data_IF_963517031514
#
_entry.id   IF_963517031514
#
_cell.length_a   1.000
_cell.length_b   1.000
_cell.length_c   1.000
_cell.angle_alpha   90.00
_cell.angle_beta   90.00
_cell.angle_gamma   90.00
#
_symmetry.space_group_name_H-M   'P 1'
#
loop_
_entity.id
_entity.type
_entity.pdbx_description
1 polymer ?
#
# COMPACT_ATOMS: atom_id res chain seq x y z
N UNK A 1 2.76 -11.78 9.76
CA UNK A 1 2.98 -10.73 8.45
C UNK A 1 2.58 -9.40 7.96
N UNK A 2 3.79 -8.62 8.05
CA UNK A 2 3.72 -7.03 7.86
C UNK A 2 4.61 -6.52 6.94
N UNK A 3 3.82 -5.95 6.05
CA UNK A 3 4.92 -5.75 4.75
C UNK A 3 5.46 -4.09 4.74
N UNK A 4 6.18 -3.92 4.61
CA UNK A 4 6.76 -2.52 4.30
C UNK A 4 7.04 -2.01 2.86
N UNK A 5 7.25 -1.00 2.61
CA UNK A 5 7.80 -0.47 1.02
C UNK A 5 8.33 0.69 1.27
N UNK A 6 9.51 1.30 0.32
CA UNK A 6 10.51 2.17 0.55
C UNK A 6 10.21 2.79 -1.16
N UNK A 7 10.02 3.85 -1.25
CA UNK A 7 10.12 5.00 -2.32
C UNK A 7 10.67 5.84 -1.64
N UNK A 8 12.03 6.78 -3.01
CA UNK A 8 13.10 7.14 -2.68
C UNK A 8 12.22 8.86 -3.27
N UNK A 9 12.81 9.55 -2.75
CA UNK A 9 12.48 11.28 -3.19
C UNK A 9 13.33 12.13 -3.33
N UNK A 10 13.14 12.91 -4.54
CA UNK A 10 14.40 13.72 -4.91
C UNK A 10 14.50 14.78 -3.92
N UNK A 11 15.80 15.36 -3.61
CA UNK A 11 16.26 16.35 -2.23
C UNK A 11 15.42 17.25 -2.85
N UNK A 12 15.09 18.18 -4.02
CA UNK A 12 13.75 19.09 -4.37
C UNK A 12 12.69 19.65 -3.55
N UNK A 13 11.99 18.28 -3.36
CA UNK A 13 10.43 17.58 -2.97
C UNK A 13 10.17 18.06 -1.37
N UNK A 14 11.75 18.49 -0.27
CA UNK A 14 11.58 18.81 1.06
C UNK A 14 10.85 19.99 1.02
N UNK A 15 10.31 20.97 -0.02
CA UNK A 15 9.99 22.17 0.21
C UNK A 15 8.37 22.70 -0.23
N UNK A 16 7.93 21.07 -0.41
CA UNK A 16 6.67 20.41 -1.24
C UNK A 16 5.64 20.50 0.15
N UNK A 17 4.57 20.38 0.30
CA UNK A 17 3.29 19.92 1.25
C UNK A 17 3.65 18.68 1.48
N UNK A 18 3.75 18.09 2.51
CA UNK A 18 3.66 16.61 2.29
C UNK A 18 2.83 15.59 1.84
N UNK A 19 1.61 16.34 1.96
CA UNK A 19 0.50 15.54 1.66
C UNK A 19 0.25 15.81 0.06
N UNK A 20 1.02 16.87 -0.87
CA UNK A 20 1.19 16.60 -2.24
C UNK A 20 2.05 15.50 -2.31
N UNK A 21 3.49 15.30 -1.71
CA UNK A 21 4.34 14.80 -2.14
C UNK A 21 4.15 12.90 -2.20
N UNK A 22 3.15 12.30 -0.94
CA UNK A 22 2.63 11.16 -0.60
C UNK A 22 1.59 11.32 -2.32
N UNK A 23 0.40 12.20 -2.28
CA UNK A 23 -0.08 11.87 -3.16
C UNK A 23 0.97 11.33 -4.67
N UNK A 24 1.74 12.22 -4.74
CA UNK A 24 2.40 12.16 -6.07
C UNK A 24 2.94 10.82 -6.58
N UNK A 25 3.94 10.31 -5.16
CA UNK A 25 4.05 8.84 -4.89
C UNK A 25 3.56 8.32 -5.14
N UNK A 26 1.65 7.68 -4.39
CA UNK A 26 0.76 7.12 -5.22
C UNK A 26 0.53 6.87 -6.20
N UNK A 27 0.41 8.10 -7.10
CA UNK A 27 0.03 8.34 -8.19
C UNK A 27 0.90 7.66 -8.95
N UNK A 28 2.49 8.04 -9.17
CA UNK A 28 3.65 7.50 -9.95
C UNK A 28 3.58 5.98 -9.78
N UNK A 29 3.76 5.85 -8.86
CA UNK A 29 4.06 4.20 -8.16
C UNK A 29 2.80 3.05 -8.01
N UNK A 30 1.13 3.25 -8.76
CA UNK A 30 0.23 2.81 -8.52
C UNK A 30 1.02 0.89 -9.15
N UNK A 31 1.61 0.46 -10.02
CA UNK A 31 1.91 -0.58 -10.14
C UNK A 31 2.73 -1.45 -8.91
N UNK A 32 3.94 -0.37 -8.11
CA UNK A 32 4.66 -0.90 -7.72
C UNK A 32 3.44 -0.55 -6.34
N UNK A 33 2.36 0.03 -5.72
CA UNK A 33 1.56 -0.53 -5.04
C UNK A 33 0.62 -1.27 -4.82
N UNK A 34 0.22 -2.13 -6.37
CA UNK A 34 -0.47 -3.48 -6.15
C UNK A 34 0.43 -4.35 -5.94
N UNK A 35 1.52 -4.39 -6.15
CA UNK A 35 2.67 -5.42 -5.81
C UNK A 35 2.79 -5.62 -4.36
N UNK A 36 3.28 -4.27 -3.67
CA UNK A 36 2.89 -4.48 -2.33
C UNK A 36 1.84 -4.81 -1.59
N UNK A 37 0.64 -4.37 -1.70
CA UNK A 37 -0.65 -4.94 -1.77
C UNK A 37 -0.68 -6.28 -2.14
N UNK A 38 -0.38 -6.46 -2.81
CA UNK A 38 -0.83 -8.23 -3.33
C UNK A 38 0.09 -9.18 -2.55
N UNK A 39 1.35 -9.24 -1.85
CA UNK A 39 1.94 -9.49 -0.57
C UNK A 39 0.66 -10.43 0.47
N UNK A 40 -0.21 -9.59 0.62
CA UNK A 40 -1.67 -9.64 1.76
C UNK A 40 -2.44 -10.70 1.18
N UNK A 41 -2.48 -10.75 -0.44
CA UNK A 41 -3.54 -11.74 -0.60
C UNK A 41 -2.73 -12.75 -1.50
N UNK A 42 -1.11 -13.18 -1.03
CA UNK A 42 -1.07 -14.16 -1.97
C UNK A 42 -1.18 -15.54 -1.54
N UNK A 43 -2.11 -15.63 0.02
CA UNK A 43 -2.62 -17.14 -0.03
C UNK A 43 -3.60 -17.52 -0.56
N UNK A 44 -4.45 -15.92 -0.98
CA UNK A 44 -5.89 -16.24 -1.93
C UNK A 44 -5.67 -16.40 -3.36
N UNK A 45 -4.33 -16.45 -3.50
CA UNK A 45 -4.19 -16.65 -5.43
C UNK A 45 -4.66 -15.22 -6.04
N UNK A 46 -4.97 -14.02 -5.49
CA UNK A 46 -4.61 -12.80 -6.06
C UNK A 46 -4.44 -11.72 -6.26
N UNK A 47 -4.30 -10.79 -6.88
CA UNK A 47 -3.55 -9.64 -7.32
C UNK A 47 -4.28 -8.40 -6.82
N UNK A 48 -3.51 -7.52 -6.35
CA UNK A 48 -4.08 -5.68 -6.20
C UNK A 48 -3.99 -5.36 -7.50
N UNK A 49 -5.15 -4.72 -8.14
CA UNK A 49 -5.06 -3.56 -9.12
C UNK A 49 -5.60 -2.20 -9.10
N UNK A 50 -5.44 -1.71 -9.68
CA UNK A 50 -6.06 -0.03 -10.06
C UNK A 50 -5.96 0.60 -8.76
N UNK A 51 -5.06 0.70 -7.77
CA UNK A 51 -4.65 1.32 -6.80
C UNK A 51 -4.63 2.60 -6.41
N UNK A 52 -5.78 3.03 -5.69
CA UNK A 52 -5.88 5.22 -5.74
C UNK A 52 -5.86 5.25 -4.28
N UNK A 53 -5.67 6.66 -4.00
CA UNK A 53 -5.69 6.95 -2.78
C UNK A 53 -7.37 6.90 -2.17
N UNK A 54 -8.01 6.39 -1.02
CA UNK A 54 -9.20 6.77 -1.10
C UNK A 54 -9.24 8.06 0.20
N UNK A 55 -10.23 8.98 -0.13
CA UNK A 55 -10.15 10.24 1.10
C UNK A 55 -8.77 11.17 1.28
N UNK A 56 -9.37 11.61 2.33
CA UNK A 56 -7.78 12.06 2.71
C UNK A 56 -7.12 11.54 3.39
N UNK A 57 -5.52 12.16 3.80
CA UNK A 57 -5.07 11.95 4.20
C UNK A 57 -4.45 11.95 5.45
N UNK A 58 -4.35 11.18 6.50
CA UNK A 58 -4.37 11.68 7.67
C UNK A 58 -3.26 11.85 8.41
N UNK A 59 -2.94 12.80 8.74
CA UNK A 59 -0.76 13.38 10.04
C UNK A 59 -1.35 13.43 10.97
N UNK A 60 -0.45 12.54 11.85
CA UNK A 60 0.10 12.42 12.96
C UNK A 60 0.62 13.08 13.44
N UNK A 61 1.77 13.73 12.20
CA UNK A 61 2.92 14.85 12.55
C UNK A 61 3.28 15.32 11.24
N UNK A 62 4.39 16.19 11.35
CA UNK A 62 4.86 16.19 9.60
C UNK A 62 5.59 15.16 8.91
N UNK A 63 6.26 13.99 9.60
CA UNK A 63 6.91 12.86 9.06
C UNK A 63 5.64 11.65 9.09
N UNK A 64 4.72 11.94 9.84
CA UNK A 64 4.51 10.32 9.63
C UNK A 64 2.29 10.50 9.65
N UNK A 65 1.86 9.74 9.04
CA UNK A 65 0.38 9.51 9.06
C UNK A 65 -0.38 8.17 8.62
N UNK A 66 -1.31 8.38 8.65
CA UNK A 66 -2.20 7.23 7.75
C UNK A 66 -3.06 7.25 6.45
N UNK A 67 -3.20 6.85 5.58
CA UNK A 67 -4.20 6.72 4.19
C UNK A 67 -4.86 5.57 4.28
N UNK A 68 -5.95 5.62 3.33
CA UNK A 68 -6.71 4.32 3.23
C UNK A 68 -6.31 4.21 1.20
N UNK A 69 -6.02 2.98 0.81
CA UNK A 69 -6.22 2.77 -0.20
C UNK A 69 -6.89 1.83 -0.73
N UNK A 70 -7.68 2.09 -1.88
CA UNK A 70 -8.91 1.39 -2.66
C UNK A 70 -8.18 0.84 -3.48
N UNK A 71 -8.44 -0.95 -4.45
CA UNK A 71 -7.87 -1.17 -5.26
C UNK A 71 -8.95 -2.26 -5.82
N UNK A 72 -8.67 -2.88 -6.99
CA UNK A 72 -9.25 -3.86 -7.47
C UNK A 72 -8.90 -5.28 -6.97
N UNK A 73 -9.20 -6.35 -6.29
CA UNK A 73 -8.88 -7.45 -5.80
C UNK A 73 -9.18 -8.59 -6.83
N UNK A 74 -8.08 -9.03 -7.90
CA UNK A 74 -8.44 -9.77 -8.43
C UNK A 74 -7.65 -11.22 -8.56
N UNK A 75 -8.99 -12.27 -8.51
CA UNK A 75 -8.85 -13.66 -8.59
C UNK A 75 -9.12 -14.23 -9.77
N UNK A 76 -7.45 -15.03 -10.08
CA UNK A 76 -7.43 -15.66 -11.27
C UNK A 76 -7.20 -16.64 -11.16
N UNK A 77 -8.20 -17.86 -11.74
CA UNK A 77 -7.77 -18.96 -12.20
C UNK A 77 -7.80 -19.63 -13.38
N UNK A 78 -6.81 -19.68 -13.92
CA UNK A 78 -6.92 -20.30 -15.68
C UNK A 78 -7.81 -21.45 -15.74
N UNK A 79 -7.79 -22.90 -14.82
CA UNK A 79 -8.29 -23.53 -15.00
C UNK A 79 -9.59 -23.57 -14.81
N UNK A 80 -10.38 -22.95 -13.71
CA UNK A 80 -11.47 -22.90 -13.46
C UNK A 80 -12.58 -21.85 -15.05
N UNK A 81 -11.53 -20.79 -15.63
CA UNK A 81 -12.00 -19.70 -16.07
C UNK A 81 -12.55 -18.58 -15.06
N UNK A 82 -12.67 -18.63 -13.73
CA UNK A 82 -12.89 -17.71 -12.62
C UNK A 82 -11.95 -16.41 -12.81
N UNK A 83 -12.90 -15.25 -13.06
CA UNK A 83 -12.33 -13.98 -13.01
C UNK A 83 -13.14 -13.23 -12.18
N UNK A 84 -12.64 -13.36 -10.78
CA UNK A 84 -13.56 -12.91 -10.02
C UNK A 84 -13.03 -11.30 -9.36
N UNK A 85 -13.87 -9.97 -9.55
CA UNK A 85 -12.82 -8.61 -9.85
C UNK A 85 -14.06 -7.98 -8.18
N UNK A 86 -13.07 -7.88 -7.00
CA UNK A 86 -14.18 -7.63 -5.93
C UNK A 86 -13.33 -5.80 -6.01
N UNK A 87 -13.76 -4.83 -5.16
CA UNK A 87 -12.91 -3.45 -4.54
C UNK A 87 -12.95 -4.04 -3.37
N UNK A 88 -11.65 -3.52 -2.36
CA UNK A 88 -11.23 -3.56 -1.63
C UNK A 88 -10.47 -2.64 -0.81
N UNK A 89 -10.09 -2.35 0.25
CA UNK A 89 -9.67 -1.40 1.06
C UNK A 89 -8.33 -1.51 2.26
N UNK A 90 -7.36 -1.20 2.16
CA UNK A 90 -6.32 -1.01 2.91
C UNK A 90 -5.92 0.21 3.67
N UNK A 91 -5.84 0.03 5.39
CA UNK A 91 -5.26 1.23 5.64
C UNK A 91 -3.74 0.95 5.57
N UNK A 92 -2.96 1.99 5.42
CA UNK A 92 -1.97 2.45 4.96
C UNK A 92 -0.95 3.30 6.05
N UNK A 93 0.21 2.78 6.81
CA UNK A 93 1.00 4.24 7.48
C UNK A 93 2.17 4.41 6.58
N UNK A 94 1.76 5.74 6.42
CA UNK A 94 3.40 6.30 6.07
C UNK A 94 4.44 7.00 6.91
N UNK A 95 5.47 7.05 6.67
CA UNK A 95 6.57 7.58 7.66
C UNK A 95 7.81 8.25 6.48
N UNK A 96 8.29 9.98 6.57
CA UNK A 96 9.00 10.13 6.18
C UNK A 96 10.34 10.23 6.79
N UNK A 97 11.48 9.68 6.81
CA UNK A 97 12.76 9.53 6.97
C UNK A 97 12.92 11.58 7.50
N UNK A 98 13.70 11.72 8.13
CA UNK A 98 14.42 12.75 8.91
C UNK A 98 14.46 13.70 7.98
N UNK A 99 15.24 13.42 6.44
CA UNK A 99 16.10 14.13 5.32
C UNK A 99 14.78 14.31 4.32
N UNK A 100 13.78 13.93 4.48
CA UNK A 100 12.71 13.85 3.35
C UNK A 100 13.32 13.00 1.95
N UNK A 101 14.43 12.36 2.65
CA UNK A 101 14.62 11.71 1.07
C UNK A 101 13.74 9.68 1.06
N UNK A 102 13.06 9.61 1.66
CA UNK A 102 12.23 8.48 1.66
C UNK A 102 10.91 8.72 2.37
N UNK A 103 10.22 8.03 1.63
CA UNK A 103 8.46 7.69 2.25
C UNK A 103 8.42 6.36 2.50
N UNK A 104 8.57 5.68 3.64
CA UNK A 104 8.12 4.50 3.97
C UNK A 104 6.67 4.38 4.23
N UNK A 105 5.97 3.30 3.16
CA UNK A 105 5.09 2.82 3.86
C UNK A 105 4.72 1.25 4.42
N UNK A 106 3.87 1.04 5.57
CA UNK A 106 3.80 -0.13 6.21
C UNK A 106 2.58 -0.39 6.18
N UNK A 107 1.87 -1.63 5.90
CA UNK A 107 0.87 -2.23 5.82
C UNK A 107 0.06 -2.63 7.40
N UNK A 108 -1.02 -2.92 7.52
CA UNK A 108 -1.77 -3.45 8.80
C UNK A 108 -0.58 -4.89 8.71
N UNK A 109 -0.71 -4.98 10.18
CA UNK A 109 -0.37 -6.21 10.41
C UNK A 109 -1.12 -7.54 10.87
N UNK A 110 -1.02 -8.76 10.13
CA UNK A 110 -1.61 -9.72 9.84
C UNK A 110 -0.91 -10.87 10.73
N UNK A 111 -1.43 -11.22 11.92
CA UNK A 111 -0.68 -12.72 12.64
C UNK A 111 -1.07 -13.72 11.52
N UNK A 112 0.53 -14.54 11.53
CA UNK A 112 0.43 -15.89 11.09
C UNK A 112 -0.22 -16.44 11.86
N UNK A 113 -1.71 -17.03 11.71
CA UNK A 113 -1.81 -18.07 12.33
C UNK A 113 -0.81 -19.51 12.02
N UNK A 114 -0.29 -19.63 13.31
CA UNK A 114 0.49 -21.19 13.22
C UNK A 114 -0.63 -22.21 13.06
N UNK A 115 -0.63 -23.19 12.83
CA UNK A 115 -1.21 -24.20 12.50
C UNK A 115 -1.86 -24.16 13.93
N UNK A 116 -2.98 -24.56 14.36
CA UNK A 116 -2.97 -25.21 15.39
C UNK A 116 -2.73 -26.31 15.66
N UNK A 117 -1.88 -26.94 16.71
CA UNK A 117 -1.16 -28.14 16.47
C UNK A 117 -2.46 -29.18 17.43
N UNK A 118 -3.46 -29.89 16.30
CA UNK A 118 -4.11 -31.00 16.52
C UNK A 118 -3.48 -31.83 17.54
#
# INVERSE_FOLDING_TARGET
MQETWKFSLNPQDQSVNPAILVEEVLNTNERDLGIFLSYYFKKEGAVAEKVKLKGEIEFLNDLKGKLMLDFDLVHFNACLNIHEQKRDEMPIQFEFDPLFQNLTLTGPYWPEREMDEI
#
